data_IF_384499982261
#
_entry.id   IF_384499982261
#
_cell.length_a   1.000
_cell.length_b   1.000
_cell.length_c   1.000
_cell.angle_alpha   90.00
_cell.angle_beta   90.00
_cell.angle_gamma   90.00
#
_symmetry.space_group_name_H-M   'P 1'
#
loop_
_entity.id
_entity.type
_entity.pdbx_description
1 polymer ?
#
# COMPACT_ATOMS: atom_id res chain seq x y z
N UNK A 1 7.95 -25.96 12.40
CA UNK A 1 6.62 -25.82 11.97
C UNK A 1 5.98 -25.00 11.68
N UNK A 2 5.49 -24.59 10.32
CA UNK A 2 4.40 -23.51 9.81
C UNK A 2 2.61 -23.45 10.24
N UNK A 3 2.96 -22.86 11.62
CA UNK A 3 1.54 -22.45 12.61
C UNK A 3 1.21 -22.12 11.59
N UNK A 4 -0.26 -22.64 11.13
CA UNK A 4 -1.25 -22.28 10.45
C UNK A 4 -2.18 -21.45 11.34
N UNK A 5 -1.79 -19.53 11.34
CA UNK A 5 -2.17 -18.84 11.90
C UNK A 5 -3.61 -18.07 11.27
N UNK A 6 -3.80 -18.74 9.92
CA UNK A 6 -4.95 -18.03 9.48
C UNK A 6 -6.33 -17.72 9.53
N UNK A 7 -6.57 -19.12 9.93
CA UNK A 7 -8.02 -19.54 10.32
C UNK A 7 -8.83 -19.26 11.50
N UNK A 8 -8.52 -18.45 12.35
CA UNK A 8 -9.19 -18.46 13.90
C UNK A 8 -9.30 -16.55 14.45
N UNK A 9 -8.90 -15.84 13.68
CA UNK A 9 -9.66 -14.73 14.21
C UNK A 9 -10.50 -13.83 13.65
N UNK A 10 -10.73 -14.58 12.22
CA UNK A 10 -11.62 -13.50 11.28
C UNK A 10 -13.11 -14.14 11.39
N UNK A 11 -13.54 -15.16 11.81
CA UNK A 11 -14.64 -15.82 10.98
C UNK A 11 -15.61 -16.47 12.14
N UNK A 12 -15.22 -16.37 13.26
CA UNK A 12 -16.22 -17.05 14.28
C UNK A 12 -16.35 -16.51 15.85
N UNK A 13 -15.66 -16.10 16.00
CA UNK A 13 -15.99 -15.45 17.91
C UNK A 13 -16.12 -13.85 17.89
N UNK A 14 -16.69 -13.24 17.27
CA UNK A 14 -17.26 -12.14 17.93
C UNK A 14 -18.97 -12.53 18.48
N UNK A 15 -19.01 -12.41 19.37
CA UNK A 15 -19.67 -13.13 20.35
C UNK A 15 -21.39 -11.61 19.86
N UNK A 16 -22.71 -12.17 19.57
CA UNK A 16 -23.59 -10.77 19.46
C UNK A 16 -23.83 -9.92 20.43
N UNK A 17 -23.31 -8.84 20.05
CA UNK A 17 -23.08 -7.47 20.65
C UNK A 17 -24.19 -7.12 21.43
N UNK A 18 -23.97 -6.58 22.82
CA UNK A 18 -25.84 -6.38 23.26
C UNK A 18 -25.84 -5.25 22.52
N UNK A 19 -26.78 -4.25 22.70
CA UNK A 19 -27.96 -3.28 21.94
C UNK A 19 -26.72 -2.11 22.07
N UNK A 20 -26.33 -1.86 23.53
CA UNK A 20 -25.79 -0.56 23.74
C UNK A 20 -24.44 -0.88 23.30
N UNK A 21 -23.78 -2.01 23.09
CA UNK A 21 -22.16 -2.47 22.78
C UNK A 21 -22.10 -2.17 20.97
N UNK A 22 -23.04 -2.23 19.82
CA UNK A 22 -23.58 -2.16 18.86
C UNK A 22 -22.76 -0.57 18.41
N UNK A 23 -23.05 0.43 19.30
CA UNK A 23 -23.00 1.92 18.59
C UNK A 23 -21.11 2.39 19.10
N UNK A 24 -20.72 1.51 20.28
CA UNK A 24 -19.46 1.16 20.85
C UNK A 24 -18.38 0.51 19.83
N UNK A 25 -19.05 -0.38 19.45
CA UNK A 25 -18.45 -1.69 18.34
C UNK A 25 -18.33 -0.98 17.01
N UNK A 26 -19.35 -0.02 16.53
CA UNK A 26 -19.34 0.65 15.07
C UNK A 26 -18.53 1.90 15.51
N UNK A 27 -18.24 2.42 16.19
CA UNK A 27 -17.19 3.82 16.03
C UNK A 27 -15.59 2.69 16.81
N UNK A 28 -15.36 1.56 16.99
CA UNK A 28 -14.07 1.23 17.00
C UNK A 28 -14.23 0.62 15.81
N UNK A 29 -15.09 -0.34 14.84
CA UNK A 29 -14.83 -0.36 13.72
C UNK A 29 -14.17 0.97 12.71
N UNK A 30 -14.90 1.55 12.81
CA UNK A 30 -15.10 3.07 11.82
C UNK A 30 -13.13 3.72 12.74
N UNK A 31 -12.87 3.33 13.15
CA UNK A 31 -11.40 3.79 13.53
C UNK A 31 -10.48 2.79 13.10
N UNK A 32 -10.91 1.54 12.54
CA UNK A 32 -10.13 0.82 12.16
C UNK A 32 -10.13 0.80 10.71
N UNK A 33 -10.50 1.37 10.09
CA UNK A 33 -11.05 1.53 8.56
C UNK A 33 -10.76 2.58 8.17
N UNK A 34 -9.47 3.43 8.90
CA UNK A 34 -9.33 4.70 9.11
C UNK A 34 -9.49 5.54 9.70
N UNK A 35 -9.29 7.27 9.35
CA UNK A 35 -9.78 7.85 10.30
C UNK A 35 -11.51 8.01 10.23
N UNK A 36 -12.11 8.43 11.49
CA UNK A 36 -13.60 8.92 11.41
C UNK A 36 -13.83 9.82 10.36
N UNK A 37 -12.82 10.84 10.06
CA UNK A 37 -13.02 11.71 8.50
C UNK A 37 -12.83 10.83 7.48
N UNK A 38 -12.44 9.72 7.39
CA UNK A 38 -12.40 9.20 5.93
C UNK A 38 -13.92 8.18 5.96
N UNK A 39 -14.44 7.57 7.31
CA UNK A 39 -15.37 6.72 7.34
C UNK A 39 -16.85 7.79 6.74
N UNK A 40 -16.86 9.16 7.47
CA UNK A 40 -17.88 10.28 7.21
C UNK A 40 -17.64 10.84 5.88
N UNK A 41 -16.85 11.18 6.00
CA UNK A 41 -16.51 11.92 4.08
C UNK A 41 -16.61 11.19 2.89
N UNK A 42 -16.15 9.69 3.14
CA UNK A 42 -16.13 8.42 2.07
C UNK A 42 -17.11 7.27 2.32
N UNK A 43 -17.64 7.34 3.09
CA UNK A 43 -18.45 6.09 4.03
C UNK A 43 -18.38 4.89 4.05
N UNK A 44 -16.72 4.43 3.74
CA UNK A 44 -16.51 3.58 4.22
C UNK A 44 -16.43 2.87 5.42
N UNK A 45 -16.73 1.53 5.49
CA UNK A 45 -16.90 0.83 6.69
C UNK A 45 -16.45 -0.21 6.70
N UNK A 46 -16.56 -1.49 7.77
CA UNK A 46 -16.00 -2.64 7.76
C UNK A 46 -17.58 -3.32 6.58
N UNK A 47 -18.77 -3.08 6.97
CA UNK A 47 -19.51 -3.75 6.47
C UNK A 47 -19.75 -3.77 4.58
N UNK A 48 -19.31 -2.09 4.19
CA UNK A 48 -18.96 -2.09 3.17
C UNK A 48 -17.99 -2.86 2.17
N UNK A 49 -16.73 -2.78 3.04
CA UNK A 49 -15.35 -3.65 2.40
C UNK A 49 -15.55 -5.17 2.41
N UNK A 50 -16.76 -6.06 3.29
CA UNK A 50 -17.23 -7.15 3.04
C UNK A 50 -17.83 -7.62 1.73
N UNK A 51 -19.00 -6.69 1.61
CA UNK A 51 -20.03 -6.73 0.49
C UNK A 51 -19.21 -6.45 -0.90
N UNK A 52 -18.08 -5.59 -0.43
CA UNK A 52 -16.97 -5.25 -1.93
C UNK A 52 -16.01 -6.68 -2.14
N UNK A 53 -15.52 -7.18 -0.86
CA UNK A 53 -15.00 -8.41 -1.25
C UNK A 53 -16.01 -9.54 -1.31
N UNK A 54 -17.25 -9.89 -1.00
CA UNK A 54 -18.08 -10.65 -1.52
C UNK A 54 -18.67 -10.51 -3.17
N UNK A 55 -18.48 -9.22 -3.25
CA UNK A 55 -18.72 -8.77 -5.47
C UNK A 55 -17.91 -9.21 -5.77
N UNK A 56 -16.35 -9.01 -5.42
CA UNK A 56 -15.47 -9.05 -6.00
C UNK A 56 -15.20 -10.63 -5.91
N UNK A 57 -15.31 -11.54 -5.03
CA UNK A 57 -14.85 -12.80 -5.39
C UNK A 57 -15.90 -13.61 -6.35
N UNK A 58 -17.01 -13.16 -6.51
CA UNK A 58 -17.99 -13.44 -7.35
C UNK A 58 -17.96 -13.19 -8.89
N UNK A 59 -17.47 -11.85 -9.26
CA UNK A 59 -17.20 -11.23 -10.32
C UNK A 59 -16.13 -12.04 -11.07
N UNK A 60 -14.78 -11.96 -10.06
CA UNK A 60 -13.62 -12.30 -10.55
C UNK A 60 -13.56 -14.11 -10.36
N UNK A 61 -14.10 -14.65 -9.66
CA UNK A 61 -14.51 -15.86 -10.11
C UNK A 61 -12.97 -16.67 -9.73
N UNK A 62 -12.15 -15.86 -8.68
CA UNK A 62 -11.19 -16.79 -8.46
C UNK A 62 -10.84 -16.49 -7.10
N UNK A 63 -9.84 -17.63 -6.78
CA UNK A 63 -9.64 -18.02 -5.33
C UNK A 63 -8.54 -17.58 -4.80
N UNK A 64 -7.70 -16.79 -5.69
CA UNK A 64 -6.39 -15.73 -5.48
C UNK A 64 -6.94 -14.58 -4.80
N UNK A 65 -5.86 -14.29 -3.60
CA UNK A 65 -6.41 -12.63 -3.41
C UNK A 65 -5.80 -11.42 -4.27
N UNK A 66 -7.48 -10.93 -4.27
CA UNK A 66 -7.64 -9.78 -5.29
C UNK A 66 -7.95 -8.24 -4.46
N UNK A 67 -8.13 -8.55 -3.02
CA UNK A 67 -7.90 -7.05 -2.31
C UNK A 67 -6.82 -6.35 -1.95
N UNK A 68 -6.70 -4.92 -2.82
CA UNK A 68 -5.71 -3.67 -2.53
C UNK A 68 -6.39 -3.22 -1.30
N UNK A 69 -5.65 -3.07 -0.83
CA UNK A 69 -5.31 -1.58 0.22
C UNK A 69 -4.52 -0.44 0.22
N UNK A 70 -4.54 0.65 0.50
CA UNK A 70 -3.91 1.88 1.15
C UNK A 70 -3.55 2.10 2.24
N UNK A 71 -3.07 2.57 2.93
CA UNK A 71 -2.53 2.90 4.28
C UNK A 71 -1.45 4.28 4.43
N UNK A 72 -1.55 4.45 5.25
CA UNK A 72 -0.09 5.85 5.12
C UNK A 72 -0.58 6.42 6.74
N UNK A 73 0.76 6.64 7.15
CA UNK A 73 1.23 7.12 8.48
C UNK A 73 1.06 8.88 8.78
N UNK A 74 1.64 9.08 7.17
CA UNK A 74 2.01 10.23 7.40
C UNK A 74 0.47 11.39 6.88
N UNK A 75 -0.93 10.64 6.66
CA UNK A 75 -2.08 11.63 6.56
C UNK A 75 -2.59 11.94 7.81
N UNK A 76 -3.09 13.95 7.04
CA UNK A 76 -3.66 14.03 7.95
C UNK A 76 -4.95 14.08 8.09
N UNK A 77 -5.83 13.47 7.42
CA UNK A 77 -6.95 12.54 7.79
C UNK A 77 -7.09 11.79 9.12
N UNK A 78 -5.73 10.96 9.08
CA UNK A 78 -5.67 10.12 10.34
C UNK A 78 -5.40 11.07 11.86
N UNK A 79 -4.74 12.70 11.73
CA UNK A 79 -4.39 13.17 12.45
C UNK A 79 -5.23 13.52 13.20
N UNK A 80 -6.98 13.95 12.75
CA UNK A 80 -7.60 14.76 13.49
C UNK A 80 -9.06 13.93 13.63
N UNK A 81 -8.67 12.67 13.61
CA UNK A 81 -9.69 11.59 14.25
C UNK A 81 -9.36 10.30 14.77
N UNK A 82 -8.32 10.62 15.30
CA UNK A 82 -7.06 9.38 16.44
C UNK A 82 -7.93 9.12 17.42
N UNK A 83 -8.57 9.58 17.78
CA UNK A 83 -9.42 9.43 18.99
C UNK A 83 -8.67 9.47 20.28
N UNK A 84 -7.28 9.68 20.45
CA UNK A 84 -6.27 9.52 21.04
C UNK A 84 -5.16 8.46 21.53
N UNK A 85 -5.25 7.98 20.04
CA UNK A 85 -3.97 6.89 19.43
C UNK A 85 -3.13 7.61 18.89
N UNK A 86 -1.91 7.37 18.66
CA UNK A 86 -1.10 7.80 17.81
C UNK A 86 -0.37 7.29 16.21
N UNK A 87 -0.15 7.91 15.59
CA UNK A 87 -0.37 7.16 14.11
C UNK A 87 -0.02 6.20 13.94
N UNK A 88 1.07 5.47 14.46
CA UNK A 88 1.87 4.26 14.47
C UNK A 88 0.47 3.23 14.89
N UNK A 89 -0.09 3.67 16.38
CA UNK A 89 -1.14 2.48 16.40
C UNK A 89 -2.12 2.31 15.61
N UNK A 90 -2.46 3.74 14.61
CA UNK A 90 -3.82 3.70 13.57
C UNK A 90 -3.37 3.06 12.77
N UNK A 91 -2.02 2.98 12.02
CA UNK A 91 -1.59 1.98 11.19
C UNK A 91 -1.92 0.71 11.71
N UNK A 92 -1.53 0.13 12.99
CA UNK A 92 -1.32 -1.49 13.40
C UNK A 92 -2.65 -1.85 13.00
N UNK A 93 -3.85 -0.84 13.14
CA UNK A 93 -5.18 -1.15 13.27
C UNK A 93 -6.05 -1.26 11.59
N UNK A 94 -4.66 -0.34 11.01
CA UNK A 94 -5.35 -0.75 9.64
C UNK A 94 -4.83 -2.06 8.54
N UNK A 95 -3.65 -2.54 9.14
CA UNK A 95 -3.69 -3.45 9.09
C UNK A 95 -3.60 -4.96 9.48
N UNK A 96 -4.35 -4.58 10.77
CA UNK A 96 -5.24 -5.74 11.60
C UNK A 96 -6.40 -6.00 10.58
N UNK A 97 -7.06 -4.50 9.97
CA UNK A 97 -8.15 -5.32 9.34
C UNK A 97 -7.98 -5.41 7.77
N UNK A 98 -6.80 -5.36 7.45
CA UNK A 98 -6.59 -5.78 6.18
C UNK A 98 -6.30 -7.56 6.17
N UNK A 99 -5.70 -7.70 7.09
CA UNK A 99 -5.71 -9.42 7.37
C UNK A 99 -6.95 -10.08 7.50
N UNK A 100 -7.67 -9.38 7.56
CA UNK A 100 -8.89 -9.92 7.94
C UNK A 100 -9.76 -10.25 6.20
N UNK A 101 -8.97 -9.70 5.27
CA UNK A 101 -9.94 -10.06 3.93
C UNK A 101 -8.58 -10.47 3.13
N UNK A 102 -7.47 -10.95 3.40
CA UNK A 102 -6.68 -11.86 2.61
C UNK A 102 -5.95 -10.97 1.76
N UNK A 103 -5.42 -9.80 1.51
CA UNK A 103 -5.38 -8.87 0.68
C UNK A 103 -3.95 -9.50 -0.25
N UNK A 104 -4.33 -9.07 -2.05
CA UNK A 104 -3.23 -9.67 -2.79
C UNK A 104 -2.46 -8.39 -2.17
N UNK A 105 -2.24 -7.29 -1.71
CA UNK A 105 -1.45 -6.29 -1.61
C UNK A 105 -2.27 -5.22 -0.42
N UNK A 106 -1.08 -4.66 0.27
CA UNK A 106 -1.41 -3.51 1.21
C UNK A 106 0.18 -2.67 0.58
N UNK A 107 -0.46 -1.05 0.72
CA UNK A 107 0.08 -0.15 0.02
C UNK A 107 0.33 0.71 1.35
N UNK A 108 1.35 1.10 1.42
CA UNK A 108 1.62 2.14 2.47
C UNK A 108 2.45 3.71 1.52
N UNK A 109 1.01 4.63 1.43
CA UNK A 109 1.51 5.57 1.03
C UNK A 109 1.71 6.62 2.17
N UNK A 110 3.24 6.70 2.18
CA UNK A 110 3.91 7.64 3.40
C UNK A 110 3.87 8.98 3.16
N UNK A 111 3.30 9.70 2.31
CA UNK A 111 3.13 11.57 2.66
C UNK A 111 1.52 11.38 1.56
N UNK A 112 0.61 11.09 2.16
CA UNK A 112 -0.79 10.39 2.03
C UNK A 112 -1.35 11.84 1.49
N UNK A 113 -2.91 11.83 1.27
CA UNK A 113 -4.00 13.11 0.70
C UNK A 113 -4.22 13.97 1.65
N UNK A 114 -3.68 15.25 1.33
CA UNK A 114 -3.51 16.57 1.66
C UNK A 114 -2.26 16.87 1.82
N UNK A 115 -2.46 18.10 3.14
CA UNK A 115 -1.26 18.29 3.81
C UNK A 115 -0.70 17.45 4.37
N UNK A 116 0.54 17.13 4.58
CA UNK A 116 1.51 16.03 4.96
C UNK A 116 1.64 16.08 6.47
N UNK A 117 0.81 15.37 7.83
CA UNK A 117 1.09 15.27 8.60
C UNK A 117 2.40 15.13 9.33
N UNK A 118 3.27 14.33 8.60
CA UNK A 118 4.74 14.19 9.39
C UNK A 118 5.52 15.60 8.57
N UNK A 119 6.42 16.12 9.79
CA UNK A 119 6.94 17.30 9.33
C UNK A 119 8.26 17.87 8.26
N UNK A 120 9.24 16.61 8.49
CA UNK A 120 10.58 15.94 7.80
C UNK A 120 10.82 14.81 7.49
N UNK A 121 11.91 14.83 6.27
CA UNK A 121 12.79 13.82 6.06
C UNK A 121 12.72 12.97 6.57
N UNK A 122 13.29 12.79 8.35
CA UNK A 122 13.60 11.77 9.35
C UNK A 122 12.17 11.28 9.99
N UNK A 123 11.08 11.85 9.78
CA UNK A 123 9.71 11.35 10.02
C UNK A 123 8.98 10.57 9.23
N UNK A 124 9.14 10.96 7.44
CA UNK A 124 8.63 10.28 6.79
C UNK A 124 9.65 9.06 6.68
N UNK A 125 10.98 8.69 6.53
CA UNK A 125 11.82 7.44 6.78
C UNK A 125 11.53 6.59 7.72
N UNK A 126 11.20 6.79 8.60
CA UNK A 126 10.63 6.45 10.50
C UNK A 126 9.42 5.94 10.12
N UNK A 127 8.29 6.77 9.38
CA UNK A 127 6.65 6.40 9.24
C UNK A 127 6.81 5.00 8.20
N UNK A 128 7.40 5.21 7.32
CA UNK A 128 7.45 4.64 5.90
C UNK A 128 8.51 2.98 6.35
N UNK A 129 9.67 3.11 6.65
CA UNK A 129 10.05 1.84 8.02
C UNK A 129 9.43 1.40 9.12
N UNK A 130 8.67 2.24 9.68
CA UNK A 130 7.59 1.34 11.10
C UNK A 130 6.59 0.61 10.04
N UNK A 131 6.12 1.24 8.95
CA UNK A 131 4.37 0.95 9.10
C UNK A 131 4.62 -0.58 7.58
N UNK A 132 6.22 -0.54 7.17
CA UNK A 132 6.52 -1.53 6.50
C UNK A 132 7.21 -2.64 7.19
N UNK A 133 7.77 -2.47 8.11
CA UNK A 133 8.00 -3.43 9.42
C UNK A 133 6.62 -4.03 10.01
N UNK A 134 5.77 -3.53 10.36
CA UNK A 134 4.72 -3.94 11.25
C UNK A 134 3.71 -4.84 10.08
N UNK A 135 3.50 -4.81 8.71
CA UNK A 135 2.96 -4.61 8.00
C UNK A 135 4.13 -6.59 7.90
N UNK A 136 4.93 -6.32 7.35
CA UNK A 136 5.89 -7.83 7.26
C UNK A 136 5.74 -8.46 8.72
N UNK A 137 5.68 -8.26 9.82
CA UNK A 137 5.78 -8.92 10.80
C UNK A 137 4.39 -9.73 10.97
N UNK A 138 3.72 -9.19 10.84
CA UNK A 138 1.74 -9.48 10.23
C UNK A 138 2.04 -10.28 9.44
N UNK A 139 2.57 -10.79 8.45
CA UNK A 139 2.70 -11.66 7.07
C UNK A 139 1.82 -10.50 6.08
N UNK A 140 1.69 -9.15 5.54
CA UNK A 140 1.27 -8.96 5.21
C UNK A 140 2.43 -9.03 3.48
N UNK A 141 1.66 -8.94 2.51
CA UNK A 141 2.36 -8.32 1.52
C UNK A 141 2.31 -6.79 0.97
N UNK A 142 3.16 -6.45 1.65
CA UNK A 142 3.58 -4.83 1.60
C UNK A 142 4.40 -4.22 0.98
N UNK A 143 3.49 -3.25 -0.26
CA UNK A 143 4.78 -2.49 -1.06
C UNK A 143 4.71 -0.81 -0.18
N UNK A 144 5.42 0.11 -0.82
CA UNK A 144 5.58 1.43 -0.47
C UNK A 144 4.90 2.50 -1.79
N UNK A 145 4.24 3.71 -1.23
CA UNK A 145 4.43 4.59 -2.29
C UNK A 145 5.59 5.30 -1.23
N UNK A 146 6.46 5.51 -1.16
CA UNK A 146 7.87 6.45 -0.77
C UNK A 146 7.74 8.18 -1.74
N UNK A 147 6.61 8.66 -0.85
CA UNK A 147 6.73 10.18 -1.19
C UNK A 147 6.56 11.23 0.10
N UNK A 148 6.43 12.59 -0.49
CA UNK A 148 6.17 13.30 0.52
C UNK A 148 5.10 14.86 -0.05
N UNK A 149 4.30 15.31 0.77
CA UNK A 149 3.84 16.31 -0.16
C UNK A 149 4.77 17.89 0.01
N UNK A 150 4.39 18.69 -0.91
CA UNK A 150 5.13 19.83 -0.69
C UNK A 150 5.27 20.90 0.70
N UNK A 151 4.06 20.47 1.14
CA UNK A 151 3.74 20.49 2.91
C UNK A 151 4.92 20.56 3.76
N UNK A 152 6.17 19.68 3.59
CA UNK A 152 6.85 18.82 4.26
C UNK A 152 8.17 19.33 3.89
N UNK A 153 9.27 19.54 5.33
CA UNK A 153 10.73 19.90 4.81
C UNK A 153 11.36 18.82 4.67
N UNK A 154 10.61 17.79 3.61
CA UNK A 154 11.99 16.83 3.14
C UNK A 154 12.55 17.49 1.44
N UNK A 155 13.19 16.26 0.71
CA UNK A 155 13.67 16.42 -0.37
C UNK A 155 13.65 15.37 -0.90
N UNK A 156 14.41 15.74 -2.11
CA UNK A 156 14.68 13.95 -2.78
C UNK A 156 15.61 13.46 -2.27
N UNK A 157 16.54 13.54 -1.61
CA UNK A 157 17.56 12.73 -0.64
C UNK A 157 16.67 11.74 -0.12
N UNK A 158 16.00 12.15 1.28
CA UNK A 158 15.07 11.69 2.21
C UNK A 158 14.50 11.32 1.62
N UNK A 159 13.92 11.19 0.27
CA UNK A 159 12.87 10.24 -0.82
C UNK A 159 13.93 8.86 -0.66
N UNK A 160 14.85 8.90 -1.36
CA UNK A 160 15.96 7.96 -2.13
C UNK A 160 16.34 7.55 -0.89
N UNK A 161 16.66 7.76 0.31
CA UNK A 161 17.32 7.15 1.09
C UNK A 161 15.82 6.45 2.05
N UNK A 162 14.97 6.73 2.21
CA UNK A 162 13.81 6.10 2.36
C UNK A 162 13.75 4.42 1.51
N UNK A 163 13.89 4.81 0.15
CA UNK A 163 13.26 3.67 -0.81
C UNK A 163 14.67 2.97 -0.74
N UNK A 164 16.05 2.94 -0.72
CA UNK A 164 17.39 2.46 -0.33
C UNK A 164 17.13 1.74 0.63
N UNK A 165 16.31 2.22 2.01
CA UNK A 165 16.21 1.31 3.39
C UNK A 165 15.24 0.21 2.97
N UNK A 166 14.20 0.74 2.78
CA UNK A 166 13.05 0.17 2.36
C UNK A 166 13.00 -1.57 1.11
N UNK A 167 14.16 -1.19 0.66
CA UNK A 167 14.79 -2.07 -0.48
C UNK A 167 15.66 -3.29 0.50
N UNK A 168 16.37 -2.30 1.54
CA UNK A 168 17.12 -3.58 2.05
C UNK A 168 16.27 -3.93 2.90
N UNK A 169 15.50 -3.73 3.44
CA UNK A 169 14.26 -4.53 4.44
C UNK A 169 13.46 -5.65 3.39
N UNK A 170 13.50 -5.30 2.24
CA UNK A 170 12.35 -6.50 1.92
C UNK A 170 11.41 -6.05 1.51
N UNK A 171 11.13 -4.60 1.17
CA UNK A 171 9.82 -4.38 0.08
C UNK A 171 9.60 -5.28 -0.93
N UNK A 172 8.30 -5.66 -0.96
CA UNK A 172 7.46 -6.23 -1.96
C UNK A 172 7.35 -5.54 -3.47
N UNK A 173 7.79 -3.99 -3.46
CA UNK A 173 7.38 -3.21 -4.36
C UNK A 173 7.08 -2.00 -3.86
N UNK A 174 7.58 -1.18 -5.26
CA UNK A 174 7.45 0.09 -4.70
C UNK A 174 5.99 0.65 -6.17
N UNK A 175 5.36 1.80 -5.04
CA UNK A 175 4.35 2.67 -6.43
C UNK A 175 5.25 3.40 -7.00
N UNK A 176 5.42 3.44 -8.09
CA UNK A 176 6.25 4.63 -8.96
C UNK A 176 5.24 5.20 -10.02
N UNK A 177 6.36 6.79 -10.32
CA UNK A 177 5.67 7.16 -11.18
C UNK A 177 6.94 7.85 -12.69
N UNK A 178 6.23 7.93 -13.42
CA UNK A 178 7.74 8.62 -14.96
C UNK A 178 8.62 9.46 -14.36
N UNK A 179 8.66 10.42 -13.74
CA UNK A 179 9.51 11.49 -13.38
C UNK A 179 9.82 11.92 -11.95
N UNK A 180 8.85 11.04 -10.94
CA UNK A 180 8.82 11.35 -9.17
C UNK A 180 7.70 12.70 -9.00
N UNK A 181 7.77 13.35 -10.07
CA UNK A 181 6.28 14.21 -9.52
C UNK A 181 5.16 13.39 -10.06
N UNK A 182 4.24 13.49 -8.92
CA UNK A 182 2.73 13.56 -8.55
C UNK A 182 1.83 14.41 -8.84
N UNK A 183 1.16 14.83 -10.36
CA UNK A 183 0.56 15.59 -10.52
C UNK A 183 -0.76 15.70 -9.36
N UNK A 184 -1.02 14.97 -8.80
CA UNK A 184 -2.70 14.38 -8.23
C UNK A 184 -2.87 15.10 -6.94
N UNK A 185 -1.91 15.24 -6.26
CA UNK A 185 -2.06 16.08 -4.33
C UNK A 185 -0.64 17.27 -4.65
N UNK A 186 0.10 17.43 -5.16
CA UNK A 186 1.27 18.08 -5.40
C UNK A 186 2.81 17.71 -4.33
N UNK A 187 2.60 16.30 -4.53
CA UNK A 187 3.66 15.93 -3.51
C UNK A 187 4.37 15.00 -4.62
N UNK A 188 5.75 14.67 -4.47
CA UNK A 188 7.02 13.81 -4.33
C UNK A 188 6.79 12.58 -4.72
N UNK A 189 6.88 11.12 -5.92
CA UNK A 189 6.83 10.45 -5.14
C UNK A 189 8.24 9.67 -5.92
N UNK A 190 8.49 8.00 -6.00
CA UNK A 190 9.40 7.43 -6.58
C UNK A 190 9.35 7.56 -7.97
N UNK A 191 10.24 7.77 -8.61
CA UNK A 191 10.57 7.53 -10.33
C UNK A 191 10.65 5.89 -10.98
N UNK A 192 10.30 5.89 -11.47
CA UNK A 192 10.56 4.71 -12.25
C UNK A 192 12.30 4.78 -12.28
N UNK A 193 13.13 5.49 -12.68
CA UNK A 193 14.63 5.46 -12.44
C UNK A 193 15.17 5.20 -11.57
N UNK A 194 14.47 5.47 -10.18
CA UNK A 194 14.70 5.10 -9.33
C UNK A 194 14.51 3.37 -8.36
N UNK A 195 13.09 3.30 -9.25
CA UNK A 195 13.17 1.62 -9.37
C UNK A 195 14.15 1.08 -9.99
N UNK A 196 14.71 1.32 -11.01
CA UNK A 196 15.33 0.42 -11.62
C UNK A 196 16.56 0.26 -11.23
N UNK A 197 17.43 1.86 -10.80
CA UNK A 197 18.45 2.34 -10.27
C UNK A 197 18.89 1.05 -8.49
N UNK A 198 17.47 1.20 -7.83
CA UNK A 198 17.36 0.04 -6.41
C UNK A 198 17.56 -1.18 -7.19
N UNK A 199 17.00 -1.97 -8.30
CA UNK A 199 16.93 -3.30 -8.75
C UNK A 199 18.71 -3.38 -8.73
N UNK A 200 19.38 -2.53 -9.63
CA UNK A 200 20.63 -2.74 -9.98
C UNK A 200 21.69 -2.66 -8.69
N UNK A 201 21.25 -1.82 -7.81
CA UNK A 201 22.15 -1.64 -6.28
C UNK A 201 21.74 -2.95 -5.29
N UNK A 202 20.50 -3.16 -5.35
CA UNK A 202 20.53 -4.35 -4.67
C UNK A 202 20.80 -5.92 -5.28
N UNK A 203 20.65 -5.87 -6.63
CA UNK A 203 20.90 -7.25 -7.58
C UNK A 203 19.08 -7.92 -7.54
N UNK A 204 18.27 -7.45 -7.62
CA UNK A 204 16.89 -7.68 -7.87
C UNK A 204 16.19 -7.93 -9.28
N UNK A 205 16.15 -8.92 -9.17
CA UNK A 205 15.19 -9.02 -10.39
C UNK A 205 13.58 -8.63 -10.53
N UNK A 206 13.20 -8.48 -11.51
CA UNK A 206 11.34 -8.34 -11.28
C UNK A 206 10.81 -9.71 -10.96
N UNK A 207 9.48 -9.91 -10.48
CA UNK A 207 8.73 -11.29 -9.93
C UNK A 207 8.74 -11.87 -11.59
N UNK A 208 9.10 -13.40 -11.28
CA UNK A 208 9.18 -14.17 -12.28
C UNK A 208 8.19 -14.35 -13.37
N UNK A 209 7.03 -14.03 -12.69
CA UNK A 209 5.87 -14.37 -13.32
C UNK A 209 5.80 -12.94 -14.75
N UNK A 210 6.11 -11.97 -14.07
CA UNK A 210 6.28 -10.07 -14.63
C UNK A 210 7.35 -10.72 -15.38
N UNK A 211 8.30 -11.27 -15.06
CA UNK A 211 9.46 -11.20 -16.21
C UNK A 211 9.17 -12.16 -17.53
N UNK A 212 8.28 -13.53 -17.31
CA UNK A 212 7.78 -13.67 -18.01
C UNK A 212 6.39 -13.47 -18.96
N UNK A 213 5.95 -12.24 -18.32
CA UNK A 213 5.04 -11.79 -19.04
C UNK A 213 5.59 -10.72 -20.46
N UNK A 214 6.66 -10.00 -19.84
CA UNK A 214 7.51 -8.53 -20.12
C UNK A 214 8.52 -9.56 -21.62
N UNK A 215 8.83 -10.76 -21.46
CA UNK A 215 9.16 -11.38 -22.29
C UNK A 215 8.59 -12.02 -23.75
N UNK A 216 7.25 -12.42 -22.90
CA UNK A 216 6.03 -12.63 -24.12
C UNK A 216 5.35 -11.58 -24.82
N UNK A 217 6.03 -10.49 -24.45
CA UNK A 217 5.33 -9.33 -25.10
C UNK A 217 6.71 -8.35 -25.90
N UNK A 218 7.66 -8.95 -25.55
CA UNK A 218 8.66 -8.69 -26.42
C UNK A 218 9.78 -7.66 -25.59
N UNK A 219 9.03 -7.06 -24.57
CA UNK A 219 9.62 -6.14 -24.54
C UNK A 219 11.36 -6.05 -23.51
N UNK A 220 11.62 -7.70 -22.94
CA UNK A 220 12.69 -8.26 -22.48
C UNK A 220 13.33 -9.46 -23.31
N UNK A 221 14.87 -9.63 -23.33
CA UNK A 221 14.61 -10.55 -23.75
C UNK A 221 16.31 -11.43 -23.16
N UNK A 222 16.30 -11.90 -22.47
CA UNK A 222 17.65 -12.53 -21.83
C UNK A 222 17.88 -11.43 -20.59
N UNK A 223 16.71 -11.03 -20.16
CA UNK A 223 17.41 -9.81 -19.30
C UNK A 223 17.53 -8.23 -19.31
N UNK A 224 17.21 -8.19 -20.56
CA UNK A 224 18.06 -7.17 -21.19
C UNK A 224 16.78 -6.16 -21.99
N UNK A 225 16.62 -5.19 -22.20
CA UNK A 225 15.20 -4.50 -23.05
C UNK A 225 15.36 -4.53 -24.49
N UNK A 226 14.81 -4.97 -25.09
CA UNK A 226 14.58 -4.85 -26.56
C UNK A 226 13.98 -2.99 -27.04
N UNK A 227 14.33 -2.82 -28.27
CA UNK A 227 14.25 -2.09 -28.97
C UNK A 227 12.75 -1.60 -29.08
N UNK A 228 12.13 -2.37 -28.53
CA UNK A 228 10.30 -2.21 -28.12
C UNK A 228 9.65 -1.25 -26.77
N UNK A 229 10.85 -1.65 -26.08
CA UNK A 229 10.83 -0.86 -24.61
C UNK A 229 10.73 0.62 -24.70
N UNK A 230 9.82 1.08 -24.19
CA UNK A 230 10.04 2.57 -24.48
C UNK A 230 9.67 3.20 -25.57
N UNK A 231 8.69 2.40 -26.71
CA UNK A 231 8.33 2.98 -27.64
C UNK A 231 6.23 3.02 -27.08
N UNK A 232 5.85 3.85 -27.04
CA UNK A 232 4.75 3.90 -26.63
C UNK A 232 3.06 3.61 -27.41
N UNK A 233 3.74 3.61 -28.82
CA UNK A 233 3.35 2.68 -29.60
C UNK A 233 2.97 1.20 -29.59
N UNK A 234 4.26 0.61 -29.51
CA UNK A 234 4.09 -0.94 -29.68
C UNK A 234 3.29 -1.79 -28.66
N UNK A 235 2.60 -1.56 -27.78
CA UNK A 235 1.83 -2.16 -27.14
C UNK A 235 0.62 -1.85 -27.53
N UNK A 236 0.14 -0.96 -27.91
CA UNK A 236 -1.46 -0.50 -28.81
C UNK A 236 -1.11 -1.27 -29.95
N UNK A 237 -0.47 -1.39 -30.63
CA UNK A 237 -0.48 -2.19 -31.47
C UNK A 237 -0.38 -3.53 -31.50
N UNK A 238 0.31 -4.10 -31.24
CA UNK A 238 0.22 -5.72 -30.15
C UNK A 238 -0.96 -6.47 -29.98
N UNK A 239 -1.54 -5.29 -29.28
CA UNK A 239 -2.67 -6.02 -28.61
C UNK A 239 -3.95 -5.18 -29.08
N UNK A 240 -3.58 -4.54 -30.69
CA UNK A 240 -4.90 -3.81 -31.66
C UNK A 240 -5.97 -3.20 -30.74
N UNK A 241 -5.44 -2.36 -29.99
CA UNK A 241 -6.33 -1.66 -28.77
C UNK A 241 -6.00 0.36 -29.81
#
# INVERSE_FOLDING_TARGET
RSGDWSSDVCSSDLPPAPRGRARRSRRAARSIAGSEKGNTAFGIDIDLIKEACLLGKKEISTELPFMYFETGQGSELSSLSHFGADQLTMEARCYALARCFNPFLVNDVVGFIGPEYLADGRQMIRAGLEDHFMAKLLGLPMGVDACYTNHMNADQNDLENLTILLTAAGVNYFMGVPMGDDVMLSYQSTSFHDIAALREIHNLLPAPEFEAWLESVDLIKNGKLTKNAGDPSYLPKRFSI
#
